data_IF_324353810772
#
_entry.id   IF_324353810772
#
_cell.length_a   1.000
_cell.length_b   1.000
_cell.length_c   1.000
_cell.angle_alpha   90.00
_cell.angle_beta   90.00
_cell.angle_gamma   90.00
#
_symmetry.space_group_name_H-M   'P 1'
#
loop_
_entity.id
_entity.type
_entity.pdbx_description
1 polymer ?
#
# COMPACT_ATOMS: atom_id res chain seq x y z
N UNK A 1 -24.71 -23.79 -1.47
CA UNK A 1 -23.88 -22.83 -0.82
C UNK A 1 -24.14 -23.87 0.45
N UNK A 2 -22.48 -23.96 0.91
CA UNK A 2 -22.19 -25.29 1.70
C UNK A 2 -23.01 -24.30 3.37
N UNK A 3 -23.90 -25.78 4.06
CA UNK A 3 -24.69 -24.89 5.26
C UNK A 3 -23.78 -23.95 6.17
N UNK A 4 -22.33 -24.44 5.99
CA UNK A 4 -21.44 -23.16 7.44
C UNK A 4 -21.37 -22.32 6.68
N UNK A 5 -21.82 -21.82 5.66
CA UNK A 5 -21.19 -19.82 5.59
C UNK A 5 -20.17 -19.77 5.18
N UNK A 6 -18.80 -21.09 5.13
CA UNK A 6 -17.60 -20.75 4.61
C UNK A 6 -17.62 -20.91 2.87
N UNK A 7 -16.84 -20.20 2.53
CA UNK A 7 -16.15 -20.45 1.08
C UNK A 7 -14.83 -22.12 1.13
N UNK A 8 -15.76 -22.98 0.01
CA UNK A 8 -15.18 -24.03 -0.31
C UNK A 8 -14.21 -23.97 -1.43
N UNK A 9 -12.85 -23.39 -2.00
CA UNK A 9 -12.22 -23.16 -2.78
C UNK A 9 -12.00 -24.19 -3.39
N UNK A 10 -11.91 -23.75 -5.05
CA UNK A 10 -11.76 -25.15 -5.87
C UNK A 10 -10.34 -24.69 -6.25
N UNK A 11 -9.93 -26.34 -6.96
CA UNK A 11 -8.09 -26.15 -6.97
C UNK A 11 -7.70 -25.51 -7.75
N UNK A 12 -6.75 -24.46 -7.38
CA UNK A 12 -5.96 -23.15 -7.67
C UNK A 12 -4.88 -23.91 -7.97
N UNK A 13 -4.23 -23.31 -9.80
CA UNK A 13 -2.61 -23.44 -9.40
C UNK A 13 -1.92 -22.42 -9.06
N UNK A 14 -2.02 -21.26 -8.64
CA UNK A 14 -1.25 -19.99 -7.98
C UNK A 14 -0.83 -20.33 -7.05
N UNK A 15 -0.91 -20.97 -6.46
CA UNK A 15 0.11 -21.07 -4.98
C UNK A 15 1.33 -21.79 -5.18
N UNK A 16 1.10 -22.43 -6.30
CA UNK A 16 2.03 -23.40 -6.92
C UNK A 16 3.21 -22.20 -7.89
N UNK A 17 2.32 -21.36 -8.72
CA UNK A 17 3.21 -20.78 -9.76
C UNK A 17 3.54 -19.80 -8.78
N UNK A 18 3.02 -18.85 -7.88
CA UNK A 18 4.08 -18.35 -6.66
C UNK A 18 5.00 -18.68 -6.28
N UNK A 19 4.99 -20.06 -5.56
CA UNK A 19 6.01 -20.82 -5.10
C UNK A 19 7.56 -20.96 -6.32
N UNK A 20 6.80 -20.96 -7.26
CA UNK A 20 7.98 -21.32 -8.54
C UNK A 20 8.44 -19.95 -8.58
N UNK A 21 8.11 -18.54 -9.00
CA UNK A 21 8.02 -17.45 -9.35
C UNK A 21 9.11 -17.17 -7.62
N UNK A 22 8.79 -17.09 -6.44
CA UNK A 22 10.05 -17.14 -5.67
C UNK A 22 10.97 -17.74 -5.60
N UNK A 23 10.65 -18.79 -5.60
CA UNK A 23 11.87 -19.74 -5.89
C UNK A 23 12.95 -19.05 -6.68
N UNK A 24 12.24 -18.45 -8.59
CA UNK A 24 13.13 -18.13 -9.23
C UNK A 24 13.83 -16.79 -8.62
N UNK A 25 13.01 -15.48 -8.27
CA UNK A 25 13.67 -14.67 -7.76
C UNK A 25 14.18 -14.78 -6.63
N UNK A 26 14.51 -15.33 -5.52
CA UNK A 26 15.41 -15.75 -4.80
C UNK A 26 16.93 -16.59 -5.53
N UNK A 27 16.43 -17.22 -6.02
CA UNK A 27 18.15 -17.76 -6.92
C UNK A 27 18.40 -16.71 -8.19
N UNK A 28 17.86 -15.71 -8.78
CA UNK A 28 18.25 -15.16 -9.09
C UNK A 28 18.82 -14.41 -8.59
N UNK A 29 18.50 -13.44 -7.39
CA UNK A 29 19.09 -12.89 -6.61
C UNK A 29 20.37 -13.15 -6.01
N UNK A 30 20.65 -14.39 -5.61
CA UNK A 30 21.56 -14.76 -4.98
C UNK A 30 22.65 -15.58 -6.11
N UNK A 31 22.04 -15.61 -7.27
CA UNK A 31 23.37 -16.00 -8.34
C UNK A 31 24.08 -14.77 -9.23
N UNK A 32 23.33 -13.42 -8.96
CA UNK A 32 23.12 -12.03 -9.34
C UNK A 32 24.19 -11.53 -8.67
N UNK A 33 24.46 -11.98 -6.96
CA UNK A 33 25.21 -11.47 -5.86
C UNK A 33 26.82 -12.56 -6.02
N UNK A 34 26.68 -13.24 -6.15
CA UNK A 34 27.91 -14.82 -6.36
C UNK A 34 28.44 -14.50 -7.24
N UNK A 35 27.80 -14.76 -8.50
CA UNK A 35 28.05 -15.09 -10.10
C UNK A 35 28.35 -13.51 -10.98
N UNK A 36 27.34 -12.48 -10.58
CA UNK A 36 27.35 -11.67 -11.41
C UNK A 36 26.42 -11.80 -12.67
N UNK A 37 25.99 -10.74 -13.41
CA UNK A 37 25.29 -10.27 -14.26
C UNK A 37 25.74 -11.43 -15.67
N UNK A 38 25.19 -12.89 -15.57
CA UNK A 38 25.08 -13.73 -16.94
C UNK A 38 23.60 -13.24 -17.33
N UNK A 39 23.73 -13.92 -18.95
CA UNK A 39 22.64 -13.66 -19.87
C UNK A 39 21.24 -15.02 -18.69
N UNK A 40 21.92 -15.95 -18.68
CA UNK A 40 21.16 -17.25 -17.54
C UNK A 40 20.48 -16.44 -16.08
N UNK A 41 21.15 -15.65 -14.98
CA UNK A 41 20.99 -14.65 -14.42
C UNK A 41 19.90 -13.55 -14.88
N UNK A 42 20.20 -12.92 -15.87
CA UNK A 42 18.83 -11.89 -16.62
C UNK A 42 17.63 -12.37 -16.90
N UNK A 43 17.91 -13.88 -17.31
CA UNK A 43 16.88 -14.87 -18.02
C UNK A 43 15.77 -14.99 -16.98
N UNK A 44 16.63 -15.54 -16.36
CA UNK A 44 16.26 -16.34 -14.85
C UNK A 44 15.11 -15.23 -13.81
N UNK A 45 15.58 -13.78 -13.67
CA UNK A 45 14.57 -13.20 -13.18
C UNK A 45 13.77 -12.32 -13.38
N UNK A 46 13.71 -12.20 -14.89
CA UNK A 46 12.80 -11.60 -16.00
C UNK A 46 11.75 -12.33 -15.76
N UNK A 47 11.95 -13.71 -16.11
CA UNK A 47 11.02 -15.13 -16.24
C UNK A 47 10.71 -14.79 -14.60
N UNK A 48 10.99 -15.20 -13.78
CA UNK A 48 10.35 -15.15 -12.60
C UNK A 48 9.78 -14.41 -11.95
N UNK A 49 10.30 -12.99 -12.75
CA UNK A 49 9.16 -11.77 -12.08
C UNK A 49 8.45 -11.50 -12.95
N UNK A 50 7.94 -11.86 -14.03
CA UNK A 50 7.10 -12.31 -15.08
C UNK A 50 5.93 -13.21 -14.83
N UNK A 51 6.12 -14.19 -13.98
CA UNK A 51 5.65 -15.31 -14.10
C UNK A 51 5.08 -15.04 -12.45
N UNK A 52 5.63 -13.76 -11.19
CA UNK A 52 4.89 -13.36 -10.34
C UNK A 52 3.69 -12.84 -10.78
N UNK A 53 4.21 -11.55 -11.36
CA UNK A 53 3.06 -10.58 -12.44
C UNK A 53 2.09 -11.12 -12.82
N UNK A 54 2.48 -12.30 -13.61
CA UNK A 54 0.81 -12.79 -13.98
C UNK A 54 0.08 -13.88 -12.85
N UNK A 55 0.86 -14.12 -12.15
CA UNK A 55 0.24 -15.19 -10.95
C UNK A 55 -1.09 -14.41 -10.20
N UNK A 56 0.05 -12.87 -9.74
CA UNK A 56 -0.88 -12.07 -8.74
C UNK A 56 -2.17 -11.64 -9.39
N UNK A 57 -2.07 -10.72 -10.68
CA UNK A 57 -3.08 -10.75 -11.64
C UNK A 57 -4.23 -11.87 -11.99
N UNK A 58 -3.84 -13.18 -12.35
CA UNK A 58 -4.55 -13.96 -12.47
C UNK A 58 -5.51 -14.18 -10.99
N UNK A 59 -4.59 -14.90 -10.13
CA UNK A 59 -5.14 -15.08 -8.57
C UNK A 59 -6.06 -13.76 -7.86
N UNK A 60 -5.59 -12.45 -8.33
CA UNK A 60 -6.51 -11.78 -7.86
C UNK A 60 -7.96 -11.43 -8.90
N UNK A 61 -7.87 -12.17 -9.87
CA UNK A 61 -9.13 -12.05 -10.53
C UNK A 61 -9.98 -13.10 -10.32
N UNK A 62 -9.30 -14.41 -9.97
CA UNK A 62 -10.26 -15.38 -9.34
C UNK A 62 -10.87 -14.94 -7.81
N UNK A 63 -10.11 -14.10 -7.31
CA UNK A 63 -10.98 -14.07 -6.00
C UNK A 63 -11.79 -12.51 -6.21
N UNK A 64 -11.58 -11.98 -7.33
CA UNK A 64 -12.83 -11.15 -8.08
C UNK A 64 -13.96 -11.66 -8.33
N UNK A 65 -13.59 -12.69 -9.19
CA UNK A 65 -14.91 -13.56 -9.80
C UNK A 65 -15.40 -14.06 -8.55
N UNK A 66 -14.84 -15.16 -7.94
CA UNK A 66 -15.38 -15.61 -6.49
C UNK A 66 -16.63 -14.49 -5.69
N UNK A 67 -15.85 -13.63 -5.60
CA UNK A 67 -16.89 -12.65 -4.76
C UNK A 67 -17.74 -11.74 -5.03
N UNK A 68 -17.09 -11.30 -6.43
CA UNK A 68 -18.42 -10.58 -7.34
C UNK A 68 -19.23 -10.94 -8.15
N UNK A 69 -19.49 -11.86 -8.88
CA UNK A 69 -19.47 -12.83 -9.72
C UNK A 69 -20.45 -13.86 -9.29
N UNK A 70 -19.79 -14.46 -8.66
CA UNK A 70 -20.27 -16.06 -7.90
C UNK A 70 -21.34 -15.93 -6.66
N UNK A 71 -20.48 -14.65 -5.50
CA UNK A 71 -21.39 -14.32 -4.93
C UNK A 71 -20.80 -15.68 -4.03
N UNK A 72 -19.50 -16.04 -3.72
CA UNK A 72 -19.43 -17.24 -2.92
C UNK A 72 -19.01 -16.36 -0.96
N UNK A 73 -19.36 -15.19 -1.40
CA UNK A 73 -18.30 -14.33 0.00
C UNK A 73 -19.34 -13.84 0.91
N UNK A 74 -19.77 -14.83 1.69
CA UNK A 74 -20.97 -14.66 2.79
C UNK A 74 -19.83 -13.24 3.86
N UNK A 75 -21.01 -13.12 4.92
CA UNK A 75 -20.32 -11.86 6.03
C UNK A 75 -19.38 -12.37 6.57
N UNK A 76 -19.58 -14.33 7.03
CA UNK A 76 -18.35 -14.80 7.92
C UNK A 76 -17.20 -15.01 6.77
N UNK A 77 -17.39 -15.20 5.66
CA UNK A 77 -15.83 -14.96 4.87
C UNK A 77 -15.17 -13.63 4.55
N UNK A 78 -16.12 -12.56 4.81
CA UNK A 78 -15.49 -10.90 4.82
C UNK A 78 -15.23 -10.56 5.80
N UNK A 79 -16.00 -11.35 7.33
CA UNK A 79 -15.23 -10.82 8.61
C UNK A 79 -13.70 -11.44 8.44
N UNK A 80 -13.54 -12.64 8.20
CA UNK A 80 -12.46 -13.65 8.40
C UNK A 80 -11.25 -12.55 7.41
N UNK A 81 -11.77 -11.85 5.92
CA UNK A 81 -10.60 -11.42 5.18
C UNK A 81 -10.13 -10.07 5.72
N UNK A 82 -11.25 -9.66 6.47
CA UNK A 82 -10.90 -8.57 7.12
C UNK A 82 -10.23 -8.17 8.77
N UNK A 83 -10.12 -9.69 9.51
CA UNK A 83 -9.15 -10.28 10.30
C UNK A 83 -7.86 -10.50 9.60
N UNK A 84 -7.83 -10.75 8.43
CA UNK A 84 -6.45 -11.30 7.82
C UNK A 84 -5.91 -10.26 7.15
N UNK A 85 -6.24 -8.94 7.07
CA UNK A 85 -5.80 -7.80 6.47
C UNK A 85 -5.25 -7.35 7.78
N UNK A 86 -6.33 -6.96 8.91
CA UNK A 86 -5.67 -6.57 9.81
C UNK A 86 -3.94 -7.48 10.79
N UNK A 87 -4.21 -8.29 10.39
CA UNK A 87 -2.94 -9.46 11.09
C UNK A 87 -1.58 -8.68 9.71
N UNK A 88 -1.99 -8.99 8.37
CA UNK A 88 -1.25 -8.43 7.26
C UNK A 88 -0.10 -7.12 7.96
N UNK A 89 -1.36 -6.23 7.96
CA UNK A 89 -0.87 -4.77 8.05
C UNK A 89 -0.39 -4.75 9.95
N UNK A 90 -0.37 -5.14 10.61
CA UNK A 90 0.52 -5.72 11.57
C UNK A 90 1.41 -6.50 11.75
N UNK A 91 1.49 -7.64 10.39
CA UNK A 91 3.25 -7.83 10.31
C UNK A 91 3.79 -6.87 9.69
N UNK A 92 3.50 -5.79 8.46
CA UNK A 92 3.83 -4.57 7.94
C UNK A 92 4.44 -3.72 8.74
N UNK A 93 3.78 -3.11 9.90
CA UNK A 93 4.25 -2.38 11.06
C UNK A 93 5.10 -3.14 11.93
N UNK A 94 5.18 -4.60 12.02
CA UNK A 94 6.74 -5.02 13.09
C UNK A 94 7.76 -4.70 11.92
N UNK A 95 7.28 -5.34 10.82
CA UNK A 95 8.67 -5.35 9.88
C UNK A 95 9.58 -3.52 9.71
N UNK A 96 8.14 -2.33 9.75
CA UNK A 96 9.14 -0.99 9.94
C UNK A 96 9.53 -0.64 10.97
N UNK A 97 9.08 -1.37 12.17
CA UNK A 97 9.36 -1.31 13.36
C UNK A 97 11.16 -1.91 13.95
N UNK A 98 11.20 -3.12 12.60
CA UNK A 98 12.82 -3.60 12.59
C UNK A 98 13.90 -2.61 12.52
N UNK A 99 13.35 -2.19 11.18
CA UNK A 99 13.51 -0.40 9.92
C UNK A 99 14.20 0.37 11.31
N UNK A 100 13.13 1.15 12.07
CA UNK A 100 13.35 2.18 12.74
C UNK A 100 14.17 1.75 13.87
N UNK A 101 14.00 0.65 14.16
CA UNK A 101 15.02 -0.13 15.69
C UNK A 101 16.23 0.06 14.84
N UNK A 102 16.70 -0.55 13.53
CA UNK A 102 18.28 -0.23 13.24
C UNK A 102 18.72 1.01 13.04
N UNK A 103 17.81 1.81 13.14
CA UNK A 103 18.26 3.37 12.37
C UNK A 103 18.19 4.15 14.03
N UNK A 104 17.46 3.29 15.36
CA UNK A 104 17.78 4.52 16.70
C UNK A 104 19.22 3.97 16.97
N UNK A 105 19.04 2.80 17.00
CA UNK A 105 20.50 1.83 17.14
C UNK A 105 21.51 2.50 16.96
N UNK A 106 21.98 2.49 15.27
CA UNK A 106 22.92 3.49 14.38
C UNK A 106 23.39 5.01 15.00
N UNK A 107 22.15 5.61 15.73
CA UNK A 107 22.62 6.99 15.86
C UNK A 107 22.15 7.39 17.39
N UNK A 108 21.50 6.67 17.98
CA UNK A 108 22.05 7.05 19.44
C UNK A 108 22.34 5.76 20.13
N UNK A 109 22.84 4.55 19.77
CA UNK A 109 23.42 3.74 20.52
C UNK A 109 24.78 3.96 20.42
N UNK A 110 25.36 2.47 21.33
CA UNK A 110 26.80 2.22 21.53
C UNK A 110 27.91 2.80 20.29
N UNK A 111 27.15 2.11 18.87
CA UNK A 111 27.93 2.53 17.59
C UNK A 111 28.46 3.80 17.11
N UNK A 112 27.10 4.69 17.86
CA UNK A 112 27.53 6.24 17.57
C UNK A 112 28.06 7.02 19.08
N UNK A 113 28.12 6.35 19.97
CA UNK A 113 28.89 6.60 20.84
C UNK A 113 30.54 6.61 20.70
N UNK A 114 30.87 5.30 19.88
CA UNK A 114 32.32 4.84 20.30
C UNK A 114 32.82 4.80 18.83
N UNK A 115 32.13 4.57 17.85
CA UNK A 115 32.40 4.29 16.29
C UNK A 115 32.25 5.59 15.43
N UNK A 116 31.10 6.37 15.53
CA UNK A 116 30.78 7.45 14.68
C UNK A 116 31.32 8.59 15.47
N UNK A 117 30.48 8.51 16.47
CA UNK A 117 30.55 9.87 17.61
C UNK A 117 30.08 10.88 17.13
N UNK A 118 29.00 10.78 16.06
CA UNK A 118 28.10 12.33 15.78
C UNK A 118 27.29 11.50 14.91
N UNK A 119 25.93 12.36 14.71
CA UNK A 119 24.75 11.77 14.54
C UNK A 119 24.28 13.11 13.33
N UNK A 120 24.25 13.17 12.19
CA UNK A 120 24.75 12.38 11.23
C UNK A 120 26.15 12.11 11.05
N UNK A 121 26.84 11.37 10.88
CA UNK A 121 28.00 10.61 10.45
C UNK A 121 29.09 11.68 9.61
N UNK A 122 30.11 12.32 10.08
CA UNK A 122 31.04 13.75 9.50
C UNK A 122 30.91 13.28 7.86
N UNK A 123 30.46 14.13 7.15
CA UNK A 123 30.78 13.92 5.59
C UNK A 123 29.39 13.95 5.05
N UNK A 124 28.85 12.92 5.66
CA UNK A 124 26.99 13.32 5.12
C UNK A 124 26.63 14.51 5.13
N UNK A 125 25.76 15.30 4.52
CA UNK A 125 25.02 16.17 4.28
C UNK A 125 24.07 15.73 4.26
N UNK A 126 22.50 15.67 4.79
CA UNK A 126 21.45 15.09 5.31
C UNK A 126 20.65 16.32 4.50
N UNK A 127 19.84 15.59 4.05
CA UNK A 127 18.37 15.87 3.19
C UNK A 127 17.46 16.58 4.04
N UNK A 128 17.40 18.44 4.05
CA UNK A 128 16.49 19.54 4.21
C UNK A 128 15.22 18.79 4.71
N UNK A 129 14.63 19.15 5.76
CA UNK A 129 13.50 18.43 5.77
C UNK A 129 12.32 19.41 5.00
N UNK A 130 12.52 20.62 5.32
CA UNK A 130 11.35 21.29 5.05
C UNK A 130 11.30 21.91 3.52
N UNK A 131 11.74 20.57 2.47
CA UNK A 131 11.88 20.86 1.39
C UNK A 131 10.92 19.75 0.48
N UNK A 132 11.06 19.02 -0.35
CA UNK A 132 10.88 18.13 -0.56
C UNK A 132 10.22 16.72 0.34
N UNK A 133 10.95 16.43 1.38
CA UNK A 133 10.49 15.65 2.61
C UNK A 133 9.14 16.56 3.11
N UNK A 134 9.15 17.13 3.52
CA UNK A 134 7.61 18.26 4.24
C UNK A 134 6.65 18.03 3.11
N UNK A 135 6.52 18.29 1.86
CA UNK A 135 5.70 18.34 0.50
C UNK A 135 5.53 17.25 0.27
N UNK A 136 5.95 15.90 0.28
CA UNK A 136 6.03 14.29 0.48
C UNK A 136 4.81 14.26 1.38
N UNK A 137 5.39 15.18 2.91
CA UNK A 137 4.42 14.53 4.12
C UNK A 137 3.03 15.55 3.56
N UNK A 138 2.62 16.81 2.33
CA UNK A 138 1.65 17.08 2.65
C UNK A 138 0.76 16.34 1.36
N UNK A 139 1.62 15.74 0.76
CA UNK A 139 0.63 14.93 -0.40
C UNK A 139 0.38 13.87 0.40
N UNK A 140 0.79 12.80 0.78
CA UNK A 140 0.13 11.87 1.73
C UNK A 140 -0.80 11.91 2.58
N UNK A 141 -0.81 13.05 2.92
CA UNK A 141 -1.93 13.41 4.11
C UNK A 141 -3.33 14.33 3.18
N UNK A 142 -2.86 14.62 2.07
CA UNK A 142 -4.12 15.08 1.14
C UNK A 142 -4.19 14.01 0.86
N UNK A 143 -3.49 13.27 0.20
CA UNK A 143 -4.28 11.56 -0.41
C UNK A 143 -5.04 10.64 0.59
N UNK A 144 -4.26 10.87 1.90
CA UNK A 144 -5.33 10.10 2.87
C UNK A 144 -6.78 11.02 3.25
N UNK A 145 -6.82 12.26 3.17
CA UNK A 145 -8.28 12.81 3.33
C UNK A 145 -9.21 12.52 1.99
N UNK A 146 -8.57 12.48 0.83
CA UNK A 146 -9.09 11.92 -0.64
C UNK A 146 -9.97 10.27 -0.37
N UNK A 147 -8.99 9.60 -0.02
CA UNK A 147 -9.30 8.19 0.27
C UNK A 147 -9.99 8.19 0.94
N UNK A 148 -10.17 8.57 2.32
CA UNK A 148 -11.27 8.82 3.18
C UNK A 148 -12.51 9.18 2.41
N UNK A 149 -12.43 10.41 1.69
CA UNK A 149 -13.49 10.83 0.80
C UNK A 149 -14.56 9.90 -0.15
N UNK A 150 -13.22 9.07 -0.86
CA UNK A 150 -13.92 7.85 -1.75
C UNK A 150 -14.53 7.04 -1.00
N UNK A 151 -14.21 6.20 0.11
CA UNK A 151 -14.38 5.29 1.06
C UNK A 151 -15.53 5.81 1.40
N UNK A 152 -16.26 6.64 2.26
CA UNK A 152 -17.79 7.31 2.41
C UNK A 152 -18.38 8.11 1.20
N UNK A 153 -17.73 8.38 0.11
CA UNK A 153 -18.25 8.09 -0.87
C UNK A 153 -19.41 7.01 -1.63
N UNK A 154 -18.52 5.87 -1.58
CA UNK A 154 -18.75 3.84 -2.13
C UNK A 154 -19.38 3.59 -1.09
N UNK A 155 -19.39 4.18 0.48
CA UNK A 155 -20.30 3.67 1.43
C UNK A 155 -21.53 3.99 1.36
N UNK A 156 -21.74 5.37 0.74
CA UNK A 156 -22.86 5.99 0.91
C UNK A 156 -23.96 4.97 0.05
N UNK A 157 -23.50 4.32 -0.82
CA UNK A 157 -24.53 3.77 -2.20
C UNK A 157 -25.41 2.42 -1.31
N UNK A 158 -26.32 2.60 -1.66
CA UNK A 158 -27.14 1.69 -0.75
C UNK A 158 -27.44 2.01 0.53
N UNK A 159 -27.50 3.13 1.36
CA UNK A 159 -28.25 3.59 2.41
C UNK A 159 -29.46 3.30 1.84
N UNK A 160 -30.15 2.47 1.62
CA UNK A 160 -31.93 3.17 1.84
C UNK A 160 -32.30 3.87 2.76
N UNK A 161 -32.59 5.06 2.26
CA UNK A 161 -33.27 5.78 3.17
C UNK A 161 -35.01 5.42 3.72
N UNK A 162 -34.58 4.95 5.37
CA UNK A 162 -35.07 4.47 5.85
C UNK A 162 -35.84 5.45 6.08
N UNK A 163 -35.18 6.74 6.25
CA UNK A 163 -35.08 8.44 6.71
C UNK A 163 -35.93 8.62 5.71
N UNK A 164 -36.08 8.10 4.21
CA UNK A 164 -37.05 8.93 2.96
C UNK A 164 -38.38 8.68 3.66
N UNK A 165 -39.34 7.57 4.18
CA UNK A 165 -40.44 7.74 5.25
C UNK A 165 -40.65 8.76 6.00
N UNK A 166 -39.73 8.94 6.91
CA UNK A 166 -39.76 9.94 7.73
C UNK A 166 -39.07 11.65 7.50
N UNK A 167 -38.79 11.48 6.29
CA UNK A 167 -38.61 12.89 5.93
C UNK A 167 -39.81 13.67 4.98
N UNK A 168 -39.96 12.49 4.25
CA UNK A 168 -41.00 12.35 2.86
C UNK A 168 -42.45 12.90 3.94
N UNK A 169 -42.18 12.82 5.33
CA UNK A 169 -43.53 13.66 6.31
C UNK A 169 -42.80 14.81 6.93
N UNK A 170 -41.74 15.32 7.09
CA UNK A 170 -41.15 16.71 7.19
C UNK A 170 -40.39 16.92 6.08
N UNK A 171 -41.19 17.65 5.11
CA UNK A 171 -40.78 18.34 4.34
C UNK A 171 -39.32 19.83 3.88
N UNK A 172 -38.17 18.59 3.97
CA UNK A 172 -37.07 19.38 3.82
C UNK A 172 -36.10 18.50 2.75
N UNK A 173 -36.03 19.13 1.08
CA UNK A 173 -34.84 18.74 0.70
C UNK A 173 -34.37 18.28 0.83
N UNK A 174 -33.74 17.64 0.65
CA UNK A 174 -31.51 17.08 0.09
C UNK A 174 -31.64 15.66 0.37
N UNK A 175 -32.19 14.82 0.63
CA UNK A 175 -31.64 12.86 0.66
C UNK A 175 -31.57 12.72 -0.56
N UNK A 176 -32.60 13.46 -2.02
CA UNK A 176 -32.50 12.54 -3.15
C UNK A 176 -31.22 12.89 -4.07
N UNK A 177 -30.12 13.05 -3.59
CA UNK A 177 -28.98 13.08 -4.38
C UNK A 177 -27.89 12.19 -4.27
N UNK A 178 -27.77 11.56 -2.75
CA UNK A 178 -26.63 10.83 -2.86
C UNK A 178 -26.38 9.35 -3.33
N UNK A 179 -27.62 9.08 -3.55
CA UNK A 179 -27.10 7.25 -4.69
C UNK A 179 -27.25 7.29 -5.97
N UNK A 180 -27.01 8.76 -6.63
CA UNK A 180 -26.85 8.83 -8.35
C UNK A 180 -25.38 9.33 -8.57
N UNK A 181 -25.01 10.14 -7.78
CA UNK A 181 -23.35 10.82 -7.74
C UNK A 181 -22.04 9.86 -6.95
N UNK A 182 -22.39 9.10 -6.26
CA UNK A 182 -21.26 8.38 -5.39
C UNK A 182 -20.76 7.72 -6.30
N UNK A 183 -20.71 7.21 -7.60
CA UNK A 183 -19.73 6.87 -8.51
C UNK A 183 -18.93 8.14 -9.06
N UNK A 184 -19.44 8.81 -9.35
CA UNK A 184 -18.90 10.09 -9.36
C UNK A 184 -18.06 10.62 -8.74
N UNK A 185 -17.91 10.85 -7.34
CA UNK A 185 -17.75 11.11 -6.26
C UNK A 185 -16.42 10.41 -5.90
N UNK A 186 -16.52 9.36 -5.98
CA UNK A 186 -15.92 8.25 -5.50
C UNK A 186 -14.82 8.03 -6.55
N UNK A 187 -14.81 7.60 -7.86
CA UNK A 187 -14.00 7.97 -9.02
C UNK A 187 -12.77 9.44 -9.07
N UNK A 188 -13.70 10.27 -8.68
CA UNK A 188 -12.66 11.57 -8.64
C UNK A 188 -12.15 11.61 -7.49
N UNK A 189 -12.48 10.77 -6.44
CA UNK A 189 -11.68 11.28 -5.30
C UNK A 189 -10.48 10.28 -4.93
N UNK A 190 -11.02 9.13 -5.16
CA UNK A 190 -10.07 7.72 -5.53
C UNK A 190 -8.98 8.22 -6.46
N UNK A 191 -9.01 8.70 -7.61
CA UNK A 191 -8.25 9.13 -8.63
C UNK A 191 -7.60 10.21 -8.42
N UNK A 192 -8.13 11.09 -7.77
CA UNK A 192 -7.22 12.69 -7.27
C UNK A 192 -6.13 11.62 -5.89
N UNK A 193 -6.65 10.73 -5.59
CA UNK A 193 -5.91 9.61 -4.39
C UNK A 193 -4.65 9.01 -4.78
N UNK A 194 -5.09 8.51 -6.22
CA UNK A 194 -3.84 7.68 -7.20
C UNK A 194 -2.91 8.80 -8.06
N UNK A 195 -2.94 10.02 -8.21
CA UNK A 195 -2.37 11.33 -8.66
C UNK A 195 -1.67 11.19 -7.67
N UNK A 196 -1.73 11.26 -6.47
CA UNK A 196 -1.20 12.35 -5.38
C UNK A 196 0.07 11.12 -5.13
N UNK A 197 -0.19 9.86 -4.87
CA UNK A 197 0.42 9.32 -4.81
C UNK A 197 1.67 8.50 -5.74
N UNK A 198 1.20 8.54 -7.00
CA UNK A 198 2.62 9.03 -8.29
C UNK A 198 2.99 10.27 -7.79
N UNK A 199 2.65 11.28 -7.78
CA UNK A 199 3.34 12.29 -7.39
C UNK A 199 4.36 11.94 -6.49
N UNK A 200 3.51 12.18 -4.99
CA UNK A 200 4.79 11.22 -4.00
C UNK A 200 5.99 10.54 -4.57
N UNK A 201 5.79 9.31 -5.41
CA UNK A 201 6.82 8.39 -5.85
C UNK A 201 8.22 9.26 -6.94
N UNK A 202 7.31 9.92 -7.75
CA UNK A 202 8.04 11.26 -8.50
C UNK A 202 8.83 12.19 -7.60
N UNK A 203 8.54 12.56 -6.40
CA UNK A 203 9.44 13.64 -6.03
C UNK A 203 10.51 12.71 -5.04
N UNK A 204 10.37 11.18 -4.50
CA UNK A 204 11.28 10.84 -4.20
C UNK A 204 12.20 10.13 -4.60
N UNK A 205 11.94 9.50 -6.12
CA UNK A 205 12.53 9.49 -7.20
C UNK A 205 13.38 10.26 -7.20
N UNK A 206 13.25 11.49 -7.12
CA UNK A 206 13.98 12.84 -7.48
C UNK A 206 14.88 13.22 -6.41
N UNK A 207 13.90 12.83 -5.00
CA UNK A 207 15.05 13.22 -4.35
C UNK A 207 16.14 12.29 -4.12
N UNK A 208 16.12 11.01 -4.36
CA UNK A 208 17.45 9.61 -4.20
C UNK A 208 17.99 10.38 -5.38
N UNK A 209 17.53 10.87 -6.58
CA UNK A 209 18.77 11.56 -7.71
C UNK A 209 19.43 12.51 -7.38
N UNK A 210 18.96 13.40 -6.40
CA UNK A 210 19.72 14.81 -5.98
C UNK A 210 20.25 14.57 -4.78
N UNK A 211 20.51 13.52 -3.93
CA UNK A 211 20.97 12.96 -2.82
C UNK A 211 22.71 13.12 -2.60
N UNK A 212 23.43 14.02 -1.48
CA UNK A 212 24.43 13.62 -1.80
C UNK A 212 25.22 12.64 -1.31
N UNK A 213 24.50 11.44 -0.66
CA UNK A 213 24.87 10.24 0.07
C UNK A 213 24.11 9.07 -1.00
N UNK A 214 24.82 7.92 -0.89
CA UNK A 214 24.38 6.47 -1.25
C UNK A 214 24.20 5.58 -0.46
N UNK A 215 23.07 4.76 -0.71
CA UNK A 215 23.24 3.54 0.15
C UNK A 215 24.46 2.66 0.65
N UNK A 216 25.72 3.19 0.39
CA UNK A 216 27.13 2.59 0.66
C UNK A 216 27.53 3.94 1.72
N UNK A 217 26.88 5.03 1.74
CA UNK A 217 28.10 6.05 2.64
C UNK A 217 27.02 5.66 3.93
N UNK A 218 28.00 4.70 4.55
CA UNK A 218 28.04 4.84 6.46
C UNK A 218 26.72 3.78 6.49
N UNK A 219 26.50 3.78 7.93
CA UNK A 219 25.35 3.41 8.37
C UNK A 219 23.67 3.95 7.85
N UNK A 220 24.10 5.75 7.72
CA UNK A 220 23.61 6.51 7.82
C UNK A 220 22.85 6.34 6.46
N UNK A 221 23.55 6.10 5.44
CA UNK A 221 23.28 6.10 3.83
C UNK A 221 22.11 4.48 3.80
N UNK A 222 22.60 3.59 4.70
CA UNK A 222 22.17 2.82 4.41
C UNK A 222 20.96 2.34 5.12
N UNK A 223 20.50 2.86 6.27
CA UNK A 223 19.12 3.07 7.22
C UNK A 223 18.40 4.06 5.85
N UNK A 224 18.66 5.29 6.29
CA UNK A 224 18.23 6.17 5.38
C UNK A 224 17.19 5.43 4.10
N UNK A 225 18.07 4.66 3.13
CA UNK A 225 17.46 4.33 1.89
C UNK A 225 16.78 2.77 2.13
N UNK A 226 17.34 1.84 2.98
CA UNK A 226 16.47 0.66 3.39
C UNK A 226 15.39 0.90 4.00
N UNK A 227 14.70 2.27 5.02
CA UNK A 227 13.75 2.63 5.79
C UNK A 227 12.71 3.13 4.53
N UNK A 228 13.23 4.25 3.83
CA UNK A 228 12.81 5.13 2.94
C UNK A 228 12.27 4.41 1.85
N UNK A 229 13.16 3.41 0.94
CA UNK A 229 12.82 2.59 0.16
C UNK A 229 11.84 1.68 0.39
N UNK A 230 11.69 0.64 1.26
CA UNK A 230 11.12 -0.20 1.47
C UNK A 230 9.60 0.58 1.58
N UNK A 231 9.61 1.75 2.71
CA UNK A 231 8.28 3.12 2.20
C UNK A 231 7.95 3.14 1.25
N UNK A 232 8.48 3.56 0.34
CA UNK A 232 8.32 3.78 -1.51
C UNK A 232 7.72 2.42 -1.97
N UNK A 233 8.49 1.26 -1.96
CA UNK A 233 7.81 0.20 -2.30
C UNK A 233 6.27 0.19 -1.89
N UNK A 234 6.02 0.45 -0.20
CA UNK A 234 4.89 0.32 -0.14
C UNK A 234 4.08 1.05 -0.48
N UNK A 235 4.05 2.09 -0.90
CA UNK A 235 3.47 3.26 -1.62
C UNK A 235 3.11 2.49 -3.16
N UNK A 236 4.12 2.21 -3.89
CA UNK A 236 3.53 1.72 -5.24
C UNK A 236 3.03 0.24 -5.11
N UNK A 237 3.03 -0.33 -4.08
CA UNK A 237 1.85 -1.40 -3.88
C UNK A 237 0.67 -0.72 -3.58
N UNK A 238 0.74 0.10 -2.93
CA UNK A 238 -0.55 0.49 -2.24
C UNK A 238 -1.52 0.94 -3.71
N UNK A 239 -0.52 2.03 -4.13
CA UNK A 239 -1.11 2.98 -5.50
C UNK A 239 -1.74 1.59 -7.13
N UNK A 240 -1.11 0.54 -6.89
CA UNK A 240 -1.52 -0.32 -7.88
C UNK A 240 -2.97 -0.68 -7.05
N UNK A 241 -3.10 -1.09 -5.77
CA UNK A 241 -4.13 -1.09 -5.22
C UNK A 241 -5.65 -0.36 -5.44
N UNK A 242 -4.90 0.30 -5.59
CA UNK A 242 -6.21 1.77 -5.64
C UNK A 242 -6.35 1.61 -6.96
N UNK A 243 -5.35 1.57 -7.91
CA UNK A 243 -5.96 1.83 -9.28
C UNK A 243 -6.82 0.41 -9.17
N UNK A 244 -6.93 -0.98 -9.04
CA UNK A 244 -7.37 -1.99 -9.18
C UNK A 244 -9.00 -1.25 -8.86
N UNK A 245 -8.79 -0.67 -7.43
CA UNK A 245 -10.10 -0.57 -6.96
C UNK A 245 -11.15 0.87 -7.43
N UNK A 246 -10.16 1.65 -8.15
CA UNK A 246 -10.69 2.01 -8.98
C UNK A 246 -11.32 1.78 -10.58
N UNK A 247 -10.63 1.07 -10.95
CA UNK A 247 -11.48 0.16 -12.22
C UNK A 247 -12.42 -0.73 -11.63
N UNK A 248 -12.46 -1.18 -10.63
CA UNK A 248 -13.35 -1.85 -9.90
C UNK A 248 -14.69 -1.22 -10.18
N UNK A 249 -14.35 -0.25 -9.49
CA UNK A 249 -15.37 0.98 -8.83
C UNK A 249 -16.13 1.85 -10.22
N UNK A 250 -15.36 1.73 -11.71
CA UNK A 250 -15.39 2.35 -12.77
C UNK A 250 -16.58 1.01 -13.23
N UNK A 251 -16.40 -0.01 -12.91
CA UNK A 251 -17.10 -1.38 -13.34
C UNK A 251 -18.37 -1.61 -12.76
N UNK A 252 -18.64 -0.81 -11.65
CA UNK A 252 -19.98 -0.66 -10.36
C UNK A 252 -19.46 -2.46 -9.66
N UNK A 253 -18.35 -2.79 -9.67
CA UNK A 253 -18.25 -4.26 -9.00
C UNK A 253 -18.48 -3.83 -7.55
N UNK A 254 -18.47 -2.79 -6.65
CA UNK A 254 -18.52 -2.40 -4.57
C UNK A 254 -20.27 -2.44 -4.90
N UNK A 255 -20.37 -3.24 -4.01
CA UNK A 255 -21.89 -2.82 -3.04
C UNK A 255 -21.53 -2.77 -1.87
N UNK A 256 -22.07 -1.87 -0.92
CA UNK A 256 -22.21 -1.76 0.76
C UNK A 256 -21.86 -3.40 1.49
N UNK A 257 -23.13 -4.23 0.80
CA UNK A 257 -23.54 -4.88 2.14
C UNK A 257 -22.45 -6.53 1.99
N UNK A 258 -21.85 -6.68 0.58
CA UNK A 258 -21.18 -7.80 0.22
C UNK A 258 -19.81 -7.58 -0.16
N UNK A 259 -19.84 -6.92 -1.05
CA UNK A 259 -18.33 -6.57 -2.40
C UNK A 259 -17.84 -5.32 -2.08
N UNK A 260 -17.69 -4.87 -0.87
CA UNK A 260 -16.83 -3.45 -0.25
C UNK A 260 -15.61 -4.00 0.21
N UNK A 261 -15.32 -4.96 0.83
CA UNK A 261 -14.08 -5.56 1.52
C UNK A 261 -12.54 -5.24 0.51
N UNK A 262 -12.71 -5.13 -1.00
CA UNK A 262 -11.32 -4.57 -1.69
C UNK A 262 -10.95 -3.25 -1.25
N UNK A 263 -11.82 -2.39 -1.33
CA UNK A 263 -11.80 -0.52 -1.36
C UNK A 263 -11.44 -0.65 0.56
N UNK A 264 -11.74 -1.35 1.63
CA UNK A 264 -11.67 -1.29 2.97
C UNK A 264 -10.25 -1.82 2.48
N UNK A 265 -9.96 -2.64 2.27
CA UNK A 265 -8.46 -3.53 2.19
C UNK A 265 -7.42 -2.52 1.76
N UNK A 266 -7.89 -1.93 0.70
CA UNK A 266 -7.41 -0.72 0.00
C UNK A 266 -6.58 0.65 0.89
N UNK A 267 -7.69 0.87 1.36
CA UNK A 267 -8.00 2.41 2.32
C UNK A 267 -7.20 1.79 3.56
N UNK A 268 -7.17 0.74 4.75
CA UNK A 268 -6.47 0.88 5.17
C UNK A 268 -5.07 0.25 5.36
N UNK A 269 -4.67 -0.23 4.11
CA UNK A 269 -3.35 -0.48 3.35
C UNK A 269 -3.06 1.06 3.12
N UNK A 270 -3.72 2.18 2.71
CA UNK A 270 -3.30 3.29 2.00
C UNK A 270 -2.90 4.44 3.64
N UNK A 271 -3.89 4.11 4.55
CA UNK A 271 -3.60 4.91 5.72
C UNK A 271 -2.16 4.12 6.42
N UNK A 272 -2.03 2.94 6.29
CA UNK A 272 -0.80 2.15 7.06
C UNK A 272 0.42 3.07 6.35
N UNK A 273 0.21 3.25 4.98
CA UNK A 273 1.64 4.11 4.50
C UNK A 273 1.99 5.36 4.47
N UNK A 274 0.22 6.40 5.01
CA UNK A 274 0.72 7.77 5.35
C UNK A 274 1.28 7.41 7.06
N UNK A 275 0.82 6.33 7.78
CA UNK A 275 1.44 6.60 9.41
C UNK A 275 2.76 6.59 9.07
N UNK A 276 3.21 5.63 8.37
CA UNK A 276 4.98 4.96 8.72
C UNK A 276 5.45 5.84 8.11
N UNK A 277 5.29 6.70 6.55
CA UNK A 277 5.84 7.81 5.96
C UNK A 277 5.87 8.98 7.37
N UNK A 278 5.04 9.39 8.03
CA UNK A 278 5.12 10.34 9.29
C UNK A 278 5.74 9.68 10.40
N UNK A 279 6.43 8.57 10.44
CA UNK A 279 7.23 8.05 11.33
C UNK A 279 8.42 8.18 10.65
N UNK A 280 8.63 7.83 9.26
CA UNK A 280 10.21 8.34 8.76
C UNK A 280 9.84 9.57 8.74
N UNK A 281 9.37 10.80 8.37
CA UNK A 281 9.18 12.27 8.43
C UNK A 281 9.98 12.41 9.76
N UNK A 282 9.23 12.53 10.80
CA UNK A 282 9.58 12.70 12.03
C UNK A 282 11.19 12.26 12.67
N UNK A 283 11.55 10.52 12.28
CA UNK A 283 12.75 10.43 12.90
C UNK A 283 13.94 10.76 12.03
N UNK A 284 14.09 10.22 10.72
CA UNK A 284 14.88 10.49 9.88
C UNK A 284 15.23 12.11 9.31
N UNK A 285 14.00 12.75 8.77
CA UNK A 285 14.23 13.89 8.67
C UNK A 285 14.20 14.95 9.22
N UNK A 286 13.31 14.63 10.48
CA UNK A 286 13.25 16.08 11.19
C UNK A 286 14.69 15.69 12.41
N UNK A 287 14.17 14.52 13.22
CA UNK A 287 15.35 14.28 14.22
C UNK A 287 16.91 13.77 13.67
N UNK A 288 16.70 13.22 12.83
CA UNK A 288 18.00 12.92 12.26
C UNK A 288 19.12 13.65 11.51
N UNK A 289 18.52 14.76 11.28
CA UNK A 289 19.10 16.15 10.77
C UNK A 289 19.85 16.93 11.53
#
# INVERSE_FOLDING_TARGET
>A
MARTGYQLVDISPWPLSASFAALGLTTGMISLFCEGMSNFVLVLALSSFSLLVFTLVRWWGDVILESTFLGCYSSYVVRNLRCAMFLFILSEVFFFVSFFWGFFNGSVGELSMQGVGMWPPKGINPIYPWRVPFLNTIVLLSSALTVTWAHKAVSAHNMVDYSGLYLSLKGKTESFSSSKYYQLHGLFSLGFTILLGLFFTYLQATEYYMASFSICDSIYGSTFFLLTGFHGMHVMVGTIFLIVCWFRLYLLHFSYQHHYFGLDAAVYYWHFVDVVWIGVFASVYVWGY
#
